data_IF_798691005909
#
_entry.id   IF_798691005909
#
_cell.length_a   1.000
_cell.length_b   1.000
_cell.length_c   1.000
_cell.angle_alpha   90.00
_cell.angle_beta   90.00
_cell.angle_gamma   90.00
#
_symmetry.space_group_name_H-M   'P 1'
#
loop_
_entity.id
_entity.type
_entity.pdbx_description
1 polymer ?
#
# COMPACT_ATOMS: atom_id res chain seq x y z
N UNK A 1 -16.91 14.40 -8.16
CA UNK A 1 -16.31 12.80 -8.25
C UNK A 1 -16.67 12.38 -7.02
N UNK A 2 -16.81 11.13 -7.59
CA UNK A 2 -16.65 10.83 -6.28
C UNK A 2 -15.13 10.33 -5.71
N UNK A 3 -14.97 10.10 -4.19
CA UNK A 3 -13.25 10.44 -3.42
C UNK A 3 -12.81 8.43 -4.44
N UNK A 4 -11.64 7.98 -4.63
CA UNK A 4 -10.98 7.35 -5.24
C UNK A 4 -11.10 6.11 -4.26
N UNK A 5 -11.10 6.57 -3.01
CA UNK A 5 -11.31 5.60 -1.70
C UNK A 5 -12.61 5.19 -1.04
N UNK A 6 -13.50 5.94 -1.84
CA UNK A 6 -14.99 5.81 -1.58
C UNK A 6 -16.16 4.75 -2.57
N UNK A 7 -14.75 4.27 -3.56
CA UNK A 7 -15.55 3.27 -4.41
C UNK A 7 -16.03 2.07 -3.57
N UNK A 8 -17.17 1.50 -4.21
CA UNK A 8 -17.41 0.47 -3.48
C UNK A 8 -17.32 -0.82 -3.79
N UNK A 9 -16.17 -1.12 -2.90
CA UNK A 9 -15.09 -2.41 -2.95
C UNK A 9 -15.72 -3.39 -1.89
N UNK A 10 -15.67 -4.06 -2.49
CA UNK A 10 -15.98 -5.40 -2.04
C UNK A 10 -15.01 -5.69 -0.75
N UNK A 11 -15.33 -6.27 0.36
CA UNK A 11 -14.45 -6.77 1.57
C UNK A 11 -13.23 -7.23 0.72
N UNK A 12 -13.21 -8.18 -0.46
CA UNK A 12 -11.86 -8.48 -1.08
C UNK A 12 -11.25 -7.54 -1.51
N UNK A 13 -11.92 -6.47 -2.39
CA UNK A 13 -11.36 -5.38 -3.30
C UNK A 13 -12.07 -5.66 -4.86
N UNK A 14 -11.20 -4.72 -5.30
CA UNK A 14 -10.84 -4.81 -6.93
C UNK A 14 -10.25 -5.86 -7.98
N UNK A 15 -10.03 -6.62 -8.91
CA UNK A 15 -9.30 -7.24 -9.18
C UNK A 15 -8.51 -6.40 -10.82
N UNK A 16 -7.36 -5.95 -10.72
CA UNK A 16 -7.00 -4.71 -11.99
C UNK A 16 -6.27 -6.06 -12.51
N UNK A 17 -6.24 -6.13 -14.19
CA UNK A 17 -4.92 -6.40 -15.21
C UNK A 17 -3.99 -5.56 -14.82
N UNK A 18 -2.62 -5.90 -15.32
CA UNK A 18 -1.88 -5.53 -15.29
C UNK A 18 -1.51 -5.87 -16.84
N UNK A 19 -0.57 -4.63 -17.42
CA UNK A 19 0.07 -4.95 -18.86
C UNK A 19 0.79 -6.44 -19.02
N UNK A 20 1.68 -6.31 -18.46
CA UNK A 20 2.09 -8.31 -18.36
C UNK A 20 0.92 -9.37 -18.26
N UNK A 21 -0.27 -9.47 -18.56
CA UNK A 21 -1.30 -9.83 -18.58
C UNK A 21 -1.37 -10.66 -17.04
N UNK A 22 -1.01 -10.77 -15.69
CA UNK A 22 -1.26 -10.54 -14.33
C UNK A 22 -2.44 -9.92 -13.69
N UNK A 23 -2.52 -10.53 -12.57
CA UNK A 23 -3.63 -9.65 -11.71
C UNK A 23 -3.16 -9.36 -10.54
N UNK A 24 -3.53 -8.54 -10.06
CA UNK A 24 -3.78 -7.82 -8.75
C UNK A 24 -5.14 -7.64 -8.28
N UNK A 25 -5.24 -7.69 -6.73
CA UNK A 25 -6.39 -7.72 -6.13
C UNK A 25 -6.08 -5.87 -5.48
N UNK A 26 -6.92 -5.19 -5.17
CA UNK A 26 -6.45 -3.76 -4.57
C UNK A 26 -7.58 -3.61 -3.77
N UNK A 27 -7.84 -2.52 -2.30
CA UNK A 27 -8.73 -1.94 -1.77
C UNK A 27 -7.92 -1.24 -0.96
N UNK A 28 -8.45 -0.55 0.06
CA UNK A 28 -8.03 0.52 1.07
C UNK A 28 -7.70 -0.45 2.08
N UNK A 29 -6.62 -0.56 2.80
CA UNK A 29 -6.38 -0.89 3.79
C UNK A 29 -6.77 -0.37 5.34
N UNK A 30 -6.91 -2.12 5.85
CA UNK A 30 -7.65 -1.77 7.34
C UNK A 30 -6.85 -2.16 8.43
N UNK A 31 -7.80 -1.71 9.67
CA UNK A 31 -6.86 -1.80 11.09
C UNK A 31 -6.41 -3.66 10.89
N UNK A 32 -7.62 -4.33 10.78
CA UNK A 32 -7.32 -5.63 10.35
C UNK A 32 -6.35 -5.83 9.65
N UNK A 33 -5.54 -5.44 8.51
CA UNK A 33 -4.63 -5.64 8.03
C UNK A 33 -3.24 -6.17 8.54
N UNK A 34 -3.02 -5.62 9.59
CA UNK A 34 -1.76 -5.63 10.71
C UNK A 34 -1.06 -6.97 10.94
N UNK A 35 -1.88 -8.14 10.53
CA UNK A 35 -1.23 -9.29 10.36
C UNK A 35 -0.32 -9.76 8.87
N UNK A 36 -1.07 -8.93 7.96
CA UNK A 36 -1.02 -9.07 6.27
C UNK A 36 0.28 -8.38 6.29
N UNK A 37 0.55 -6.98 6.81
CA UNK A 37 1.78 -5.91 6.93
C UNK A 37 3.09 -6.74 7.43
N UNK A 38 2.42 -7.74 8.67
CA UNK A 38 4.16 -8.30 9.18
C UNK A 38 4.25 -9.37 8.42
N UNK A 39 3.46 -10.08 8.02
CA UNK A 39 4.03 -11.05 7.21
C UNK A 39 4.37 -10.53 5.72
N UNK A 40 3.70 -9.56 5.13
CA UNK A 40 4.79 -8.57 3.94
C UNK A 40 6.14 -8.54 4.45
N UNK A 41 6.16 -7.82 5.38
CA UNK A 41 7.68 -7.03 5.84
C UNK A 41 8.50 -8.46 5.83
N UNK A 42 7.80 -9.76 6.70
CA UNK A 42 8.53 -11.10 6.44
C UNK A 42 9.96 -10.87 5.62
N UNK A 43 8.57 -11.30 4.30
CA UNK A 43 9.24 -11.04 2.93
C UNK A 43 10.23 -10.65 2.56
N UNK A 44 9.94 -8.92 2.93
CA UNK A 44 11.26 -8.21 2.13
C UNK A 44 12.62 -8.52 2.62
N UNK A 45 13.48 -8.73 1.87
CA UNK A 45 14.72 -8.49 1.77
C UNK A 45 15.12 -7.19 2.56
N UNK A 46 16.43 -7.40 3.25
CA UNK A 46 17.02 -6.45 4.03
C UNK A 46 17.29 -5.33 3.52
N UNK A 47 17.30 -5.53 2.34
CA UNK A 47 17.39 -3.85 1.61
C UNK A 47 16.31 -3.28 0.89
N UNK A 48 14.98 -4.03 0.46
CA UNK A 48 14.03 -3.69 0.70
C UNK A 48 13.10 -3.30 2.15
N UNK A 49 13.63 -3.81 3.35
CA UNK A 49 13.10 -3.68 4.51
C UNK A 49 14.21 -1.84 4.45
N UNK A 50 14.91 -1.56 4.30
CA UNK A 50 16.31 -0.66 4.82
C UNK A 50 16.01 0.55 4.25
N UNK A 51 15.27 0.58 2.60
CA UNK A 51 14.41 1.44 1.27
C UNK A 51 13.39 1.90 2.41
N UNK A 52 12.77 1.15 2.33
CA UNK A 52 11.48 1.92 3.03
C UNK A 52 11.04 1.89 4.51
N UNK A 53 11.97 1.54 5.64
CA UNK A 53 11.85 1.88 6.57
C UNK A 53 13.15 3.19 7.65
N UNK A 54 14.01 3.36 6.52
CA UNK A 54 15.37 4.12 6.59
C UNK A 54 16.18 3.19 7.98
N UNK A 55 15.89 2.32 8.34
CA UNK A 55 16.60 1.30 9.21
C UNK A 55 16.73 -0.10 8.97
N UNK A 56 17.81 -0.66 9.31
CA UNK A 56 17.74 -2.47 9.57
C UNK A 56 17.11 -2.97 10.31
N UNK A 57 15.56 -2.85 10.19
CA UNK A 57 14.63 -3.52 11.33
C UNK A 57 14.56 -5.30 10.46
N UNK A 58 15.19 -5.82 11.36
CA UNK A 58 14.38 -7.47 11.68
C UNK A 58 13.08 -7.79 11.76
N UNK A 59 12.08 -6.91 12.89
CA UNK A 59 11.20 -7.52 12.72
C UNK A 59 9.77 -5.64 12.95
N UNK A 60 9.02 -6.20 12.55
CA UNK A 60 8.03 -5.31 12.25
C UNK A 60 7.20 -4.99 14.04
N UNK A 61 7.35 -3.87 14.81
CA UNK A 61 6.10 -3.83 15.62
C UNK A 61 4.48 -3.90 15.90
N UNK A 62 4.46 -4.19 16.75
CA UNK A 62 2.57 -4.34 16.82
C UNK A 62 2.30 -3.23 16.63
N UNK A 63 2.81 -1.87 16.83
CA UNK A 63 2.08 -0.74 16.68
C UNK A 63 2.59 0.30 15.91
N UNK A 64 3.59 -0.38 14.70
CA UNK A 64 4.27 0.20 13.54
C UNK A 64 3.18 -0.59 12.78
N UNK A 65 2.97 -2.12 12.66
CA UNK A 65 1.67 -2.58 11.72
C UNK A 65 0.45 -1.83 11.94
N UNK A 66 0.09 -1.85 12.74
CA UNK A 66 -1.14 -0.83 13.38
C UNK A 66 -1.19 0.51 13.14
N UNK A 67 0.12 1.26 13.15
CA UNK A 67 0.12 2.83 12.50
C UNK A 67 0.10 2.66 10.92
N UNK A 68 0.54 1.86 10.47
CA UNK A 68 0.74 1.38 8.67
C UNK A 68 -0.31 1.21 7.99
N UNK A 69 -1.75 0.97 8.60
CA UNK A 69 -3.15 0.65 8.69
C UNK A 69 -4.15 0.96 8.97
N UNK A 70 -3.74 1.55 10.33
CA UNK A 70 -4.95 3.15 10.47
C UNK A 70 -5.33 4.27 9.84
N UNK A 71 -5.61 3.84 9.12
CA UNK A 71 -6.50 5.24 8.27
C UNK A 71 -7.66 5.82 8.82
N UNK A 72 -7.45 7.29 8.17
CA UNK A 72 -8.53 8.07 8.80
C UNK A 72 -9.32 8.70 7.90
N UNK A 73 -8.80 8.03 6.13
CA UNK A 73 -9.31 8.53 4.98
C UNK A 73 -9.36 10.32 5.05
N UNK A 74 -8.38 11.14 5.86
CA UNK A 74 -8.47 12.62 5.82
C UNK A 74 -6.96 12.78 5.91
N UNK A 75 -6.49 12.04 6.73
CA UNK A 75 -4.38 12.79 6.41
C UNK A 75 -4.07 11.60 6.19
N UNK A 76 -4.25 10.24 6.33
CA UNK A 76 -3.42 9.15 6.15
C UNK A 76 -4.55 7.94 5.37
N UNK A 77 -4.21 8.00 4.11
CA UNK A 77 -4.70 6.87 3.04
C UNK A 77 -3.58 5.87 2.84
N UNK A 78 -4.35 4.40 2.59
CA UNK A 78 -3.17 3.63 2.57
C UNK A 78 -4.30 2.29 1.54
N UNK A 79 -3.26 1.74 0.61
CA UNK A 79 -3.80 1.11 0.08
C UNK A 79 -3.03 -0.85 -0.04
N UNK A 80 -3.80 -1.61 -0.29
CA UNK A 80 -3.16 -3.40 -0.08
C UNK A 80 -3.46 -3.91 -1.28
N UNK A 81 -2.40 -4.26 -1.79
CA UNK A 81 -2.58 -5.20 -3.08
C UNK A 81 -2.03 -6.47 -2.54
N UNK A 82 -2.71 -8.01 -3.74
CA UNK A 82 -2.69 -8.72 -3.21
C UNK A 82 -2.61 -9.52 -4.65
N UNK A 83 -2.05 -10.84 -4.45
CA UNK A 83 -2.06 -12.20 -5.32
C UNK A 83 -3.41 -12.76 -4.66
N UNK A 84 -4.26 -12.19 -6.11
CA UNK A 84 -5.86 -13.34 -5.75
C UNK A 84 -5.85 -14.78 -6.04
N UNK A 85 -4.37 -14.89 -6.56
CA UNK A 85 -3.96 -16.67 -7.15
C UNK A 85 -3.45 -17.39 -5.97
N UNK A 86 -3.14 -16.80 -4.82
CA UNK A 86 -2.48 -16.97 -3.82
C UNK A 86 -3.11 -17.21 -2.43
N UNK A 87 -3.04 -18.48 -1.35
CA UNK A 87 -4.45 -17.92 0.01
C UNK A 87 -3.39 -16.97 0.57
N UNK A 88 -4.46 -16.16 1.38
CA UNK A 88 -4.55 -15.01 2.35
C UNK A 88 -4.18 -15.59 3.42
N UNK A 89 -3.16 -14.71 4.12
CA UNK A 89 -2.54 -14.78 5.54
C UNK A 89 -3.05 -14.49 6.36
N UNK A 90 -4.73 -14.01 6.40
CA UNK A 90 -5.47 -13.88 7.38
C UNK A 90 -6.55 -14.66 7.39
N UNK A 91 -6.46 -15.89 5.85
CA UNK A 91 -8.14 -16.53 5.52
C UNK A 91 -8.92 -15.94 5.07
N UNK A 92 -8.88 -14.85 4.41
CA UNK A 92 -10.09 -13.96 3.90
C UNK A 92 -10.45 -14.32 2.51
N UNK A 93 -10.72 -13.52 1.66
CA UNK A 93 -10.70 -13.27 -0.11
C UNK A 93 -9.57 -12.50 -0.33
N UNK A 94 -8.93 -11.93 -0.01
CA UNK A 94 -8.57 -10.59 -0.12
C UNK A 94 -7.12 -11.08 -1.35
N UNK A 95 -6.36 -12.26 -0.95
CA UNK A 95 -5.16 -13.33 -1.01
C UNK A 95 -4.09 -12.72 -0.63
N UNK A 96 -2.20 -13.41 -0.85
CA UNK A 96 -1.39 -13.01 -0.32
C UNK A 96 -1.04 -11.28 -0.39
N UNK A 97 -1.00 -10.70 0.28
CA UNK A 97 -0.48 -9.41 0.71
C UNK A 97 0.81 -9.29 0.07
N UNK A 98 1.27 -8.39 -1.47
CA UNK A 98 2.03 -8.36 -2.51
C UNK A 98 2.97 -6.70 -2.28
N UNK A 99 1.92 -5.95 -2.00
CA UNK A 99 2.17 -4.38 -2.13
C UNK A 99 1.73 -3.50 -1.33
N UNK A 100 2.33 -2.52 -0.48
CA UNK A 100 1.31 -1.18 -0.08
C UNK A 100 1.91 -0.12 -0.31
N UNK A 101 0.58 0.85 -0.60
CA UNK A 101 1.20 2.03 -0.85
C UNK A 101 0.34 2.91 0.55
N UNK A 102 0.90 3.99 0.29
CA UNK A 102 0.94 5.04 1.98
C UNK A 102 0.50 6.38 1.00
N UNK A 103 -0.40 7.20 1.56
CA UNK A 103 0.17 8.71 1.46
C UNK A 103 -0.11 9.48 2.63
N UNK A 104 0.48 10.01 3.42
CA UNK A 104 0.33 11.01 4.49
C UNK A 104 0.16 12.12 4.02
N UNK A 105 -1.05 13.30 4.48
CA UNK A 105 -0.79 14.91 4.06
C UNK A 105 -0.40 15.49 4.89
N UNK A 106 0.25 16.59 4.43
CA UNK A 106 0.55 17.64 5.32
C UNK A 106 -0.14 18.58 6.25
N UNK A 107 0.39 18.91 7.18
CA UNK A 107 -0.37 19.58 7.94
C UNK A 107 -1.01 20.74 7.27
N UNK A 108 0.13 21.62 6.17
CA UNK A 108 -0.16 22.90 5.24
C UNK A 108 -1.48 22.46 4.08
N UNK A 109 -1.88 21.32 4.01
CA UNK A 109 -2.43 20.55 3.13
C UNK A 109 -2.45 20.71 1.41
N UNK A 110 -1.29 21.72 1.48
CA UNK A 110 -0.72 21.27 -0.12
C UNK A 110 0.08 20.75 -0.55
N UNK A 111 0.85 19.54 0.46
CA UNK A 111 1.38 18.60 -0.05
C UNK A 111 1.22 17.15 0.85
N UNK A 112 1.32 16.13 0.28
CA UNK A 112 1.80 14.90 0.88
C UNK A 112 3.16 13.82 0.61
N UNK A 113 3.45 13.20 2.03
CA UNK A 113 4.81 12.15 1.42
C UNK A 113 3.45 10.67 1.07
N UNK A 114 3.84 10.19 -0.06
CA UNK A 114 4.02 9.23 0.05
C UNK A 114 4.96 7.83 -0.35
N UNK A 115 4.81 6.89 0.26
CA UNK A 115 5.45 5.78 0.36
C UNK A 115 4.99 4.24 -0.59
N UNK A 116 5.91 3.42 -1.01
CA UNK A 116 4.79 2.44 -1.81
C UNK A 116 6.06 1.51 -1.73
N UNK A 117 5.61 0.04 -1.53
CA UNK A 117 6.66 -0.98 -1.08
C UNK A 117 6.09 -2.43 -1.84
N UNK A 118 7.10 -3.17 -2.90
CA UNK A 118 6.47 -4.39 -3.27
C UNK A 118 7.71 -5.64 -2.68
N UNK A 119 6.63 -6.60 -2.41
CA UNK A 119 7.69 -7.63 -1.67
C UNK A 119 8.75 -7.56 -2.97
N UNK A 120 9.60 -8.70 -2.75
CA UNK A 120 10.45 -8.62 -3.69
C UNK A 120 10.62 -9.97 -4.32
N UNK A 121 9.69 -10.59 -4.31
CA UNK A 121 9.51 -12.30 -5.56
C UNK A 121 8.13 -11.18 -6.46
N UNK A 122 7.25 -10.37 -6.44
CA UNK A 122 6.36 -9.44 -7.25
C UNK A 122 7.57 -8.35 -7.55
N UNK A 123 8.79 -8.45 -7.38
CA UNK A 123 9.21 -6.76 -7.93
C UNK A 123 9.58 -7.50 -9.63
N UNK A 124 9.47 -6.18 -10.85
CA UNK A 124 10.03 -6.46 -11.76
C UNK A 124 8.36 -6.30 -12.59
N UNK A 125 7.18 -7.00 -12.12
CA UNK A 125 5.82 -7.47 -12.51
C UNK A 125 5.26 -6.29 -13.14
N UNK A 126 5.48 -5.10 -12.98
CA UNK A 126 4.46 -3.77 -13.11
C UNK A 126 3.67 -3.48 -12.19
N UNK A 127 3.67 -4.17 -10.67
CA UNK A 127 2.91 -4.00 -9.63
C UNK A 127 2.24 -2.53 -8.99
N UNK A 128 4.12 -1.81 -9.07
CA UNK A 128 4.06 -0.52 -8.40
C UNK A 128 3.52 0.64 -8.95
N UNK A 129 2.96 0.49 -10.35
CA UNK A 129 2.61 1.35 -11.52
C UNK A 129 1.07 1.53 -11.06
N UNK A 130 0.03 0.72 -10.67
CA UNK A 130 -1.23 1.09 -10.53
C UNK A 130 -1.17 1.71 -9.28
N UNK A 131 -0.93 1.35 -7.75
CA UNK A 131 -0.82 1.87 -6.60
C UNK A 131 -0.46 3.30 -6.58
N UNK A 132 0.73 3.45 -7.30
CA UNK A 132 1.15 4.73 -7.67
C UNK A 132 0.10 5.51 -7.60
N UNK A 133 -0.77 5.41 -9.24
CA UNK A 133 -1.71 5.94 -10.54
C UNK A 133 -2.60 6.46 -9.19
N UNK A 134 -3.26 5.22 -8.21
CA UNK A 134 -4.17 6.14 -7.06
C UNK A 134 -3.51 6.80 -6.17
N UNK A 135 -2.47 6.62 -6.09
CA UNK A 135 -1.61 7.78 -4.84
C UNK A 135 -1.64 8.82 -5.15
N UNK A 136 -1.33 9.60 -6.66
CA UNK A 136 -1.12 10.49 -7.18
C UNK A 136 -3.08 11.02 -7.46
N UNK A 137 -3.95 9.88 -7.88
CA UNK A 137 -5.13 10.55 -8.02
C UNK A 137 -5.67 11.01 -6.41
N UNK A 138 -5.69 10.25 -5.48
CA UNK A 138 -6.09 9.89 -4.07
C UNK A 138 -5.00 11.52 -3.63
N UNK A 139 -3.63 12.31 -4.04
CA UNK A 139 -3.42 13.34 -3.93
C UNK A 139 -4.03 14.67 -4.32
N UNK A 140 -4.57 14.47 -5.28
CA UNK A 140 -5.51 15.10 -6.67
C UNK A 140 -6.31 15.44 -6.33
N UNK A 141 -7.33 14.41 -5.22
CA UNK A 141 -8.74 14.53 -4.85
C UNK A 141 -8.40 15.27 -3.70
N UNK A 142 -7.78 15.31 -2.95
CA UNK A 142 -7.51 15.67 -1.51
C UNK A 142 -6.90 17.30 -1.51
N UNK A 143 -6.71 18.05 -2.78
CA UNK A 143 -6.10 19.30 -3.52
C UNK A 143 -4.86 19.23 -3.06
N UNK A 144 -3.90 18.52 -2.83
CA UNK A 144 -2.45 18.58 -2.75
C UNK A 144 -1.81 19.14 -3.88
N UNK A 145 -0.66 19.70 -4.07
CA UNK A 145 -0.25 20.62 -4.96
C UNK A 145 1.14 19.61 -5.41
N UNK A 146 1.58 19.26 -4.48
CA UNK A 146 2.68 18.26 -3.98
C UNK A 146 3.05 17.21 -4.00
N UNK A 147 3.50 15.68 -4.48
CA UNK A 147 3.44 14.77 -3.84
C UNK A 147 5.09 14.02 -3.65
N UNK A 148 5.49 14.43 -2.59
CA UNK A 148 7.09 14.29 -2.42
C UNK A 148 6.90 12.46 -2.11
N UNK A 149 8.26 11.79 -2.44
CA UNK A 149 8.68 10.65 -2.26
C UNK A 149 10.24 10.72 -1.72
N UNK A 150 10.58 9.85 -0.50
CA UNK A 150 11.68 10.17 -0.05
C UNK A 150 12.70 8.64 -0.81
N UNK A 151 13.79 8.81 -1.02
CA UNK A 151 14.10 7.25 -1.25
C UNK A 151 15.58 7.35 -1.31
N UNK A 152 16.10 6.32 -0.80
CA UNK A 152 17.39 6.20 -0.63
C UNK A 152 18.57 6.02 -2.08
N UNK A 153 19.59 7.02 -1.97
CA UNK A 153 20.62 6.74 -3.20
C UNK A 153 21.59 5.65 -2.89
#
# INVERSE_FOLDING_TARGET
MQPVWDLPLSSAGIVVKLSNGGRVRIRPARVSDSDTVKAGFARLSEESRYNRFFSARSKLSDSLATSLTDIDHETHFAWGVFDPDQPSEVGDESGLGVASARLIRDTDKTSAEAALTVTDAYQGRGIGRFPMELLIATAADLGAETLRFEILR
#
